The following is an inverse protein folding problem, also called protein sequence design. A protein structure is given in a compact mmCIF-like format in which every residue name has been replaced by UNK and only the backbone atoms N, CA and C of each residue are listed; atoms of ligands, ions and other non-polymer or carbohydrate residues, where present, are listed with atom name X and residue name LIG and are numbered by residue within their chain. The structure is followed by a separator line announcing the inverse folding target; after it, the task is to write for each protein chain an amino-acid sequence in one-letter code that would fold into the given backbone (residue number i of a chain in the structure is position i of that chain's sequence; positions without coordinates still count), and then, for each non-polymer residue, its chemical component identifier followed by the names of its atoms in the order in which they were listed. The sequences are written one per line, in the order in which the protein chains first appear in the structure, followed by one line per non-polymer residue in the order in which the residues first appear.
data_IF_316270351335
#
_entry.id   IF_316270351335
#
_cell.length_a   1.000
_cell.length_b   1.000
_cell.length_c   1.000
_cell.angle_alpha   90.00
_cell.angle_beta   90.00
_cell.angle_gamma   90.00
#
_symmetry.space_group_name_H-M   'P 1'
#
loop_
_entity.id
_entity.type
_entity.pdbx_description
1 polymer ?
#
# COMPACT_ATOMS: atom_id res chain seq x y z
N UNK A 1 12.09 -8.36 -1.84
CA UNK A 1 10.56 -8.30 -2.89
C UNK A 1 10.02 -7.36 -3.69
N UNK A 2 9.20 -8.09 -4.89
CA UNK A 2 8.46 -7.02 -5.77
C UNK A 2 7.62 -6.33 -4.84
N UNK A 3 7.16 -5.15 -5.58
CA UNK A 3 6.33 -3.95 -5.80
C UNK A 3 4.72 -4.87 -6.15
N UNK A 4 4.87 -5.43 -7.04
CA UNK A 4 3.51 -6.30 -7.08
C UNK A 4 3.02 -7.27 -6.53
N UNK A 5 4.07 -8.08 -5.58
CA UNK A 5 3.70 -8.94 -4.63
C UNK A 5 3.33 -8.16 -3.34
N UNK A 6 4.17 -7.29 -3.14
CA UNK A 6 3.52 -6.47 -2.16
C UNK A 6 2.12 -6.01 -2.10
N UNK A 7 1.52 -5.21 -3.09
CA UNK A 7 0.62 -5.02 -3.48
C UNK A 7 -0.42 -6.27 -3.31
N UNK A 8 -0.45 -7.32 -4.04
CA UNK A 8 -1.19 -8.67 -4.21
C UNK A 8 -1.55 -9.42 -2.42
N UNK A 9 -0.68 -8.92 -1.85
CA UNK A 9 -0.39 -9.10 -0.23
C UNK A 9 -1.30 -7.91 0.18
N UNK A 10 -1.22 -6.94 -0.02
CA UNK A 10 -1.75 -5.35 0.52
C UNK A 10 -3.52 -6.03 0.31
N UNK A 11 -3.49 -5.98 -1.03
CA UNK A 11 -4.71 -5.82 -1.37
C UNK A 11 -5.74 -7.12 -0.75
N UNK A 12 -5.06 -8.39 0.50
CA UNK A 12 -6.26 -9.03 1.03
C UNK A 12 -6.63 -8.28 2.21
N UNK A 13 -5.69 -7.12 2.99
CA UNK A 13 -6.02 -6.11 4.00
C UNK A 13 -7.31 -5.24 3.40
N UNK A 14 -8.31 -5.83 4.08
CA UNK A 14 -9.65 -5.01 3.48
C UNK A 14 -9.93 -3.90 4.52
N UNK A 15 -9.55 -3.83 5.15
CA UNK A 15 -9.96 -2.78 6.59
C UNK A 15 -8.22 -2.10 6.74
N UNK A 16 -8.71 -0.23 6.84
CA UNK A 16 -7.36 -0.11 7.22
C UNK A 16 -6.61 -0.21 8.63
N UNK A 17 -7.00 -0.19 9.65
CA UNK A 17 -6.39 -0.91 10.89
C UNK A 17 -5.52 -1.83 10.15
N UNK A 18 -5.70 -2.91 9.99
CA UNK A 18 -5.01 -4.17 9.68
C UNK A 18 -3.94 -3.69 8.31
N UNK A 19 -4.18 -2.57 7.55
CA UNK A 19 -3.27 -1.89 6.94
C UNK A 19 -1.88 -1.34 7.94
N UNK A 20 -2.19 -0.38 8.58
CA UNK A 20 -1.78 -0.15 9.64
C UNK A 20 -0.46 -0.86 10.50
N UNK A 21 -1.23 -1.66 11.26
CA UNK A 21 -0.69 -3.27 11.99
C UNK A 21 0.54 -3.44 10.79
N UNK A 22 0.31 -3.42 9.92
CA UNK A 22 0.97 -4.35 8.65
C UNK A 22 2.54 -3.39 8.65
N UNK A 23 1.98 -2.38 7.99
CA UNK A 23 2.90 -0.63 7.94
C UNK A 23 3.85 -1.03 8.77
N UNK A 24 3.14 -0.21 10.40
CA UNK A 24 4.08 -0.61 11.37
C UNK A 24 5.14 -1.99 11.29
N UNK A 25 5.03 -3.11 11.66
CA UNK A 25 4.96 -4.18 11.48
C UNK A 25 6.63 -4.51 10.58
N UNK A 26 6.23 -4.21 9.16
CA UNK A 26 6.89 -3.97 8.15
C UNK A 26 8.14 -3.28 7.99
N UNK A 27 7.36 -1.99 9.15
CA UNK A 27 8.76 -0.62 9.28
C UNK A 27 10.17 -0.87 9.75
N UNK A 28 10.31 -1.41 10.79
CA UNK A 28 10.66 -2.25 11.65
C UNK A 28 11.49 -3.48 11.12
N UNK A 29 10.80 -4.11 10.23
CA UNK A 29 11.43 -5.64 9.78
C UNK A 29 12.49 -5.43 8.19
N UNK A 30 11.63 -4.61 7.77
CA UNK A 30 12.38 -4.19 6.38
C UNK A 30 13.36 -3.50 5.98
N UNK A 31 14.58 -3.68 5.65
CA UNK A 31 15.28 -2.80 5.21
C UNK A 31 14.85 -1.84 4.22
N UNK A 32 16.19 -0.58 4.08
CA UNK A 32 15.40 0.25 3.27
C UNK A 32 15.07 0.85 2.03
N UNK A 33 15.93 -0.72 1.37
CA UNK A 33 15.60 -1.03 -0.29
C UNK A 33 14.27 -1.74 -0.20
N UNK A 34 13.41 -2.37 0.85
CA UNK A 34 12.50 -3.27 0.54
C UNK A 34 11.20 -1.99 1.45
N UNK A 35 11.79 -1.22 2.00
CA UNK A 35 11.28 -0.35 2.30
C UNK A 35 10.57 0.84 1.44
N UNK A 36 11.37 1.10 0.26
CA UNK A 36 10.91 2.08 -1.07
C UNK A 36 9.73 1.08 -1.71
N UNK A 37 10.18 -0.35 -1.95
CA UNK A 37 8.87 -0.70 -2.37
C UNK A 37 7.34 -1.07 -2.38
N UNK A 38 8.22 -1.26 -0.46
CA UNK A 38 6.72 -1.47 0.62
C UNK A 38 5.91 -0.18 0.37
N UNK A 39 6.53 0.87 0.51
CA UNK A 39 6.18 2.17 0.39
C UNK A 39 4.99 2.55 -0.72
N UNK A 40 5.63 2.28 -2.19
CA UNK A 40 5.08 2.24 -2.98
C UNK A 40 3.78 1.19 -3.25
N UNK A 41 3.60 0.08 -2.44
CA UNK A 41 2.75 -0.34 -2.49
C UNK A 41 1.28 -0.53 -1.43
N UNK A 42 2.00 0.24 -0.35
CA UNK A 42 1.34 0.79 0.60
C UNK A 42 0.07 2.41 0.39
N UNK A 43 1.03 2.91 -0.70
CA UNK A 43 0.31 4.16 -1.18
C UNK A 43 -0.66 3.89 -2.41
N UNK A 44 -0.26 3.08 -3.53
CA UNK A 44 -1.46 2.24 -4.01
C UNK A 44 -2.33 1.63 -3.46
N UNK A 45 -2.56 1.09 -2.43
CA UNK A 45 -3.55 0.05 -1.48
C UNK A 45 -4.36 1.36 -1.00
N UNK A 46 -4.05 2.51 -0.21
CA UNK A 46 -4.41 3.72 0.02
C UNK A 46 -5.23 4.47 -0.45
N UNK A 47 -4.41 4.49 -2.04
CA UNK A 47 -5.58 5.03 -3.21
C UNK A 47 -6.90 4.04 -3.19
N UNK A 48 -6.62 2.83 -3.71
CA UNK A 48 -7.71 1.84 -3.74
C UNK A 48 -8.91 2.01 -2.41
N UNK A 49 -8.26 1.95 -1.34
CA UNK A 49 -9.23 2.17 -0.48
C UNK A 49 -10.06 3.57 -0.05
N UNK A 50 -9.11 4.72 -0.17
CA UNK A 50 -9.46 6.12 -0.51
C UNK A 50 -10.89 6.19 -1.75
N UNK A 51 -10.33 5.02 -3.12
CA UNK A 51 -11.57 5.19 -4.01
C UNK A 51 -12.61 4.57 -3.83
N UNK A 52 -12.50 3.09 -2.57
CA UNK A 52 -13.28 1.86 -2.78
C UNK A 52 -13.16 1.27 -4.31
N UNK A 53 -12.36 1.42 -4.77
CA UNK A 53 -11.79 0.95 -6.09
C UNK A 53 -10.55 0.16 -6.38
N UNK A 54 -10.44 -1.25 -7.03
CA UNK A 54 -8.86 -1.51 -7.25
C UNK A 54 -8.96 -0.91 -8.66
N UNK A 55 -7.51 -0.42 -8.91
CA UNK A 55 -6.64 0.17 -9.86
C UNK A 55 -5.49 -0.57 -10.29
N UNK A 56 -5.09 -0.66 -11.37
CA UNK A 56 -3.97 -1.56 -12.01
C UNK A 56 -2.98 -0.50 -12.23
N UNK A 57 -3.56 1.27 -11.98
CA UNK A 57 -2.31 2.33 -12.05
C UNK A 57 -3.12 3.07 -11.52
N UNK A 58 -2.91 3.91 -10.47
CA UNK A 58 -3.15 5.14 -9.69
C UNK A 58 -3.19 6.08 -10.60
N UNK A 59 -4.51 6.94 -10.76
CA UNK A 59 -4.91 7.83 -11.42
C UNK A 59 -4.34 9.26 -10.76
N UNK A 60 -3.67 10.56 -11.72
CA UNK A 60 -3.14 11.46 -10.48
C UNK A 60 -4.10 11.93 -9.82
N UNK A 61 -5.14 12.27 -10.58
CA UNK A 61 -6.27 12.63 -9.30
C UNK A 61 -6.94 12.14 -8.03
N UNK A 62 -6.45 10.87 -8.10
CA UNK A 62 -6.62 9.63 -6.98
C UNK A 62 -5.50 10.65 -5.71
N UNK A 63 -4.73 10.44 -5.80
CA UNK A 63 -3.23 10.95 -5.19
C UNK A 63 -3.64 11.58 -3.85
N UNK A 64 -4.64 13.28 -4.85
CA UNK A 64 -5.71 13.87 -4.02
C UNK A 64 -6.11 13.38 -2.58
N UNK A 65 -6.46 12.14 -2.72
CA UNK A 65 -7.36 11.55 -1.38
C UNK A 65 -6.63 10.85 -0.80
N UNK A 66 -5.45 10.47 -1.17
CA UNK A 66 -4.28 10.15 -0.34
C UNK A 66 -3.98 10.81 1.00
N UNK A 67 -3.30 10.29 2.06
CA UNK A 67 -3.34 11.36 3.07
C UNK A 67 -2.23 10.38 4.44
#
# INVERSE_FOLDING_TARGET
MTKQEWILRLRRCTSKETLERVIEKNKYSLSDDELEYFNAAVDHRLAEMAMGKFYDKIPAGVWKYVK
#
